data_IF_595816658785
#
_entry.id   IF_595816658785
#
_cell.length_a   1.000
_cell.length_b   1.000
_cell.length_c   1.000
_cell.angle_alpha   90.00
_cell.angle_beta   90.00
_cell.angle_gamma   90.00
#
_symmetry.space_group_name_H-M   'P 1'
#
loop_
_entity.id
_entity.type
_entity.pdbx_description
1 polymer ?
#
# COMPACT_ATOMS: atom_id res chain seq x y z
N UNK A 1 -15.54 -8.67 -0.67
CA UNK A 1 -14.50 -7.24 -0.52
C UNK A 1 -13.27 -7.56 -0.91
N UNK A 2 -12.70 -6.66 -1.75
CA UNK A 2 -11.19 -6.40 -2.16
C UNK A 2 -10.39 -6.26 -1.54
N UNK A 3 -10.57 -7.11 -0.21
CA UNK A 3 -9.09 -7.02 0.58
C UNK A 3 -8.14 -7.94 0.00
N UNK A 4 -6.64 -7.76 -0.36
CA UNK A 4 -5.83 -8.25 -0.72
C UNK A 4 -4.76 -8.28 0.00
N UNK A 5 -3.85 -9.51 0.15
CA UNK A 5 -2.57 -9.63 0.37
C UNK A 5 -1.60 -8.01 0.92
N UNK A 6 -1.03 -8.07 1.85
CA UNK A 6 -0.20 -6.60 1.74
C UNK A 6 1.06 -5.98 0.68
N UNK A 7 0.68 -5.19 0.32
CA UNK A 7 1.88 -4.91 -0.95
C UNK A 7 2.21 -3.62 -0.69
N UNK A 8 3.45 -2.99 -1.14
CA UNK A 8 3.90 -1.91 -1.22
C UNK A 8 4.44 -1.15 -2.47
N UNK A 9 4.61 -0.11 -2.85
CA UNK A 9 5.45 0.34 -3.72
C UNK A 9 6.86 0.41 -3.84
N UNK A 10 7.96 -0.11 -4.91
CA UNK A 10 9.27 -0.02 -4.54
C UNK A 10 9.91 1.47 -4.21
N UNK A 11 8.64 2.27 -4.37
CA UNK A 11 9.29 4.04 -4.84
C UNK A 11 8.74 4.32 -3.15
N UNK A 12 8.59 3.95 -2.25
CA UNK A 12 8.32 3.81 -0.66
C UNK A 12 9.63 5.01 -0.34
N UNK A 13 10.75 3.85 -0.66
CA UNK A 13 11.90 4.34 0.28
C UNK A 13 12.59 5.84 -0.36
N UNK A 14 11.86 6.78 -1.37
CA UNK A 14 11.80 7.92 -1.65
C UNK A 14 11.15 8.91 -1.00
N UNK A 15 10.29 8.19 0.06
CA UNK A 15 9.74 9.23 0.77
C UNK A 15 10.00 9.22 2.65
N UNK A 16 10.32 10.60 3.38
CA UNK A 16 9.85 10.14 4.73
C UNK A 16 9.71 9.23 4.81
N UNK A 17 10.08 8.38 6.32
CA UNK A 17 9.64 7.10 6.94
C UNK A 17 8.41 7.52 7.54
N UNK A 18 7.73 8.55 7.85
CA UNK A 18 6.86 8.46 8.17
C UNK A 18 5.30 8.74 7.18
N UNK A 19 6.14 8.75 5.95
CA UNK A 19 4.93 8.78 4.99
C UNK A 19 4.88 7.71 4.26
N UNK A 20 5.97 6.68 4.82
CA UNK A 20 5.76 5.37 3.82
C UNK A 20 4.54 4.22 4.61
N UNK A 21 4.07 3.73 3.68
CA UNK A 21 2.89 3.49 4.16
C UNK A 21 2.74 2.13 2.59
N UNK A 22 1.79 0.82 3.17
CA UNK A 22 1.77 -0.37 2.42
C UNK A 22 0.41 -0.24 2.26
N UNK A 23 -0.43 -1.31 1.80
CA UNK A 23 -1.77 -1.41 1.43
C UNK A 23 -2.24 -2.76 1.36
N UNK A 24 -3.72 -2.93 1.21
CA UNK A 24 -3.93 -4.24 1.66
C UNK A 24 -5.76 -4.17 0.83
N UNK A 25 -5.71 -3.19 -0.11
CA UNK A 25 -7.34 -3.19 -0.58
C UNK A 25 -6.64 -3.39 -2.34
N UNK A 26 -7.65 -3.77 -3.32
CA UNK A 26 -7.46 -3.20 -4.68
C UNK A 26 -8.59 -2.23 -5.11
N UNK A 27 -9.28 -1.68 -3.84
CA UNK A 27 -10.06 -0.61 -4.30
C UNK A 27 -9.60 1.05 -4.00
N UNK A 28 -8.07 0.62 -3.13
CA UNK A 28 -7.41 1.74 -2.78
C UNK A 28 -6.77 2.32 -3.35
N UNK A 29 -6.94 4.02 -4.51
CA UNK A 29 -6.40 3.99 -5.23
C UNK A 29 -5.40 4.51 -5.06
N UNK A 30 -4.83 4.85 -4.28
CA UNK A 30 -3.26 5.31 -4.50
C UNK A 30 -2.44 3.89 -4.59
N UNK A 31 -3.30 2.42 -3.89
CA UNK A 31 -2.08 1.31 -3.86
C UNK A 31 -2.74 0.86 -5.02
N UNK A 32 -4.04 1.20 -6.67
CA UNK A 32 -3.74 0.72 -7.67
C UNK A 32 -3.18 1.40 -8.44
N UNK A 33 -2.87 2.56 -8.13
CA UNK A 33 -1.87 3.66 -9.34
C UNK A 33 -0.07 2.88 -9.28
N UNK A 34 -0.07 1.89 -8.08
CA UNK A 34 1.16 1.45 -8.48
C UNK A 34 1.41 0.32 -9.54
N UNK A 35 2.10 0.55 -10.64
CA UNK A 35 2.41 -0.15 -11.50
C UNK A 35 2.62 -1.58 -10.88
N UNK A 36 2.19 -2.92 -11.86
CA UNK A 36 2.26 -4.05 -11.12
C UNK A 36 3.96 -4.52 -10.72
N UNK A 37 4.63 -3.62 -11.71
CA UNK A 37 6.02 -4.23 -11.81
C UNK A 37 7.13 -3.87 -10.60
N UNK A 38 6.16 -2.65 -9.76
CA UNK A 38 6.80 -1.72 -8.73
C UNK A 38 6.16 -2.24 -7.44
N UNK A 39 5.58 -3.39 -7.54
CA UNK A 39 4.68 -3.34 -6.16
C UNK A 39 5.39 -4.67 -5.53
N UNK A 40 5.70 -4.49 -4.45
CA UNK A 40 6.60 -5.47 -3.20
C UNK A 40 5.87 -6.21 -2.41
N UNK A 41 5.44 -7.54 -2.61
CA UNK A 41 4.50 -8.03 -1.63
C UNK A 41 5.31 -7.94 0.05
N UNK A 42 3.97 -7.77 1.00
CA UNK A 42 4.56 -7.66 2.04
C UNK A 42 4.12 -6.08 2.63
N UNK A 43 4.50 -6.17 3.90
CA UNK A 43 4.19 -4.55 4.72
C UNK A 43 5.30 -3.72 4.57
N UNK A 44 6.84 -4.08 4.56
CA UNK A 44 7.62 -3.24 4.66
C UNK A 44 8.10 -2.93 5.95
N UNK A 45 7.49 -3.28 6.99
CA UNK A 45 7.69 -2.44 8.20
C UNK A 45 7.00 -0.68 7.87
N UNK A 46 6.37 -0.90 6.82
CA UNK A 46 5.53 0.64 6.58
C UNK A 46 3.80 0.47 7.35
N UNK A 47 3.56 1.51 8.03
CA UNK A 47 2.06 1.59 8.56
C UNK A 47 1.14 1.31 7.74
N UNK A 48 -0.65 0.93 7.91
CA UNK A 48 -1.10 0.86 6.78
C UNK A 48 -1.82 2.23 6.27
N UNK A 49 -1.73 2.03 5.03
CA UNK A 49 -2.36 3.32 4.29
C UNK A 49 -3.83 3.78 4.67
N UNK A 50 -4.38 5.01 4.78
CA UNK A 50 -5.06 5.56 5.59
C UNK A 50 -6.41 5.40 4.50
N UNK A 51 -6.24 5.48 3.41
CA UNK A 51 -7.48 5.13 2.33
C UNK A 51 -7.77 3.27 2.84
N UNK A 52 -7.03 2.63 2.70
CA UNK A 52 -7.03 0.88 2.80
C UNK A 52 -7.72 0.76 4.11
N UNK A 53 -7.47 1.26 4.90
CA UNK A 53 -7.82 1.28 6.62
C UNK A 53 -9.35 1.50 6.31
N UNK A 54 -9.64 2.79 5.94
CA UNK A 54 -11.36 3.24 5.73
C UNK A 54 -12.42 2.25 4.72
N UNK A 55 -11.27 1.85 4.10
CA UNK A 55 -12.05 0.88 2.99
C UNK A 55 -12.07 -0.60 3.64
N UNK A 56 -11.36 -0.73 4.33
CA UNK A 56 -11.36 -1.84 4.97
C UNK A 56 -12.32 -2.20 5.97
N UNK A 57 -13.21 -1.46 6.92
CA UNK A 57 -14.14 -1.29 7.58
C UNK A 57 -15.24 -2.01 7.15
#
# INVERSE_FOLDING_TARGET
>A
MPKVAAFHSVNETNKPIQNRVHHNNSDCPSGYDIPKKERIPGTGGYRLCKRCKDLGK
#
